data_IF_962266839580
#
_entry.id   IF_962266839580
#
_cell.length_a   1.000
_cell.length_b   1.000
_cell.length_c   1.000
_cell.angle_alpha   90.00
_cell.angle_beta   90.00
_cell.angle_gamma   90.00
#
_symmetry.space_group_name_H-M   'P 1'
#
loop_
_entity.id
_entity.type
_entity.pdbx_description
1 polymer ?
#
# COMPACT_ATOMS: atom_id res chain seq x y z
N UNK A 1 -15.94 28.67 14.91
CA UNK A 1 -16.34 27.29 14.45
C UNK A 1 -15.35 27.07 13.49
N UNK A 2 -13.95 26.08 13.98
CA UNK A 2 -12.90 25.51 13.32
C UNK A 2 -11.90 24.74 13.60
N UNK A 3 -12.23 23.68 13.86
CA UNK A 3 -10.91 22.74 14.00
C UNK A 3 -11.39 21.29 13.73
N UNK A 4 -11.25 20.75 12.52
CA UNK A 4 -11.22 19.26 11.69
C UNK A 4 -9.93 18.80 11.59
N UNK A 5 -9.24 19.49 11.54
CA UNK A 5 -7.78 19.17 11.12
C UNK A 5 -6.91 17.77 12.28
N UNK A 6 -7.75 17.33 13.28
CA UNK A 6 -6.89 16.35 14.12
C UNK A 6 -7.26 14.84 13.41
N UNK A 7 -7.78 14.40 12.48
CA UNK A 7 -8.67 13.27 12.15
C UNK A 7 -7.43 12.50 10.76
N UNK A 8 -7.16 13.17 10.09
CA UNK A 8 -6.16 12.75 8.93
C UNK A 8 -4.68 11.95 9.24
N UNK A 9 -4.23 12.58 10.33
CA UNK A 9 -2.76 11.55 10.79
C UNK A 9 -2.82 10.26 11.74
N UNK A 10 -4.09 10.35 11.90
CA UNK A 10 -4.39 8.91 12.44
C UNK A 10 -5.35 7.88 11.52
N UNK A 11 -5.83 8.13 10.67
CA UNK A 11 -6.37 7.32 9.65
C UNK A 11 -5.19 6.61 8.89
N UNK A 12 -4.08 7.65 8.50
CA UNK A 12 -3.37 7.00 7.47
C UNK A 12 -2.26 6.18 7.95
N UNK A 13 -2.22 5.94 9.43
CA UNK A 13 -1.70 4.76 10.47
C UNK A 13 -2.19 3.01 10.24
N UNK A 14 -3.75 3.77 10.08
CA UNK A 14 -4.81 2.88 10.44
C UNK A 14 -4.91 2.02 8.98
N UNK A 15 -4.50 2.75 7.80
CA UNK A 15 -4.51 2.66 6.34
C UNK A 15 -3.00 1.62 6.17
N UNK A 16 -1.93 1.85 6.38
CA UNK A 16 -0.76 1.11 6.51
C UNK A 16 -0.86 0.04 7.12
N UNK A 17 -1.47 -0.03 8.56
CA UNK A 17 -2.05 -1.47 9.34
C UNK A 17 -2.65 -2.49 8.55
N UNK A 18 -3.50 -1.96 8.07
CA UNK A 18 -4.58 -2.78 6.68
C UNK A 18 -3.61 -3.30 5.50
N UNK A 19 -2.76 -2.41 5.45
CA UNK A 19 -2.17 -2.70 4.05
C UNK A 19 -1.11 -4.09 4.47
N UNK A 20 -0.59 -3.69 5.22
CA UNK A 20 0.61 -4.48 6.23
C UNK A 20 0.27 -5.93 6.31
N UNK A 21 -1.01 -5.79 7.27
CA UNK A 21 -1.61 -7.30 7.56
C UNK A 21 -2.51 -8.34 6.21
N UNK A 22 -2.93 -7.32 5.49
CA UNK A 22 -3.06 -8.48 4.01
C UNK A 22 -1.92 -8.60 3.18
N UNK A 23 -0.63 -8.09 2.91
CA UNK A 23 0.28 -8.34 2.80
C UNK A 23 0.86 -9.64 3.81
N UNK A 24 0.82 -9.71 4.67
CA UNK A 24 1.30 -10.94 5.78
C UNK A 24 0.30 -12.09 5.34
N UNK A 25 -0.94 -11.94 5.83
CA UNK A 25 -2.34 -12.87 4.96
C UNK A 25 -1.87 -13.82 3.76
N UNK A 26 -1.98 -13.03 2.86
CA UNK A 26 -1.15 -13.01 1.71
C UNK A 26 -0.22 -14.38 1.41
N UNK A 27 1.16 -13.80 2.39
CA UNK A 27 2.26 -14.20 2.48
C UNK A 27 1.98 -15.50 3.21
N UNK A 28 1.39 -15.84 4.05
CA UNK A 28 1.27 -17.06 5.18
C UNK A 28 0.13 -17.95 4.52
N UNK A 29 -0.70 -17.65 4.05
CA UNK A 29 -1.74 -18.38 3.45
C UNK A 29 -1.82 -18.38 1.88
N UNK A 30 -1.17 -18.05 1.22
CA UNK A 30 -0.84 -18.22 -0.25
C UNK A 30 -1.79 -17.77 -1.14
N UNK A 31 -3.52 -17.30 -0.20
CA UNK A 31 -4.64 -17.15 -0.97
C UNK A 31 -4.96 -15.38 -0.39
N UNK A 32 -6.19 -14.60 -0.88
CA UNK A 32 -6.58 -13.75 -0.32
C UNK A 32 -7.53 -14.14 0.71
N UNK A 33 -8.42 -13.36 1.66
CA UNK A 33 -8.85 -13.35 2.51
C UNK A 33 -10.43 -14.01 1.83
N UNK A 34 -10.95 -14.92 2.72
CA UNK A 34 -12.43 -15.23 2.11
C UNK A 34 -13.09 -14.38 2.10
N UNK A 35 -13.42 -13.48 2.70
CA UNK A 35 -14.07 -11.67 2.69
C UNK A 35 -13.43 -11.22 3.72
N UNK A 36 -13.76 -9.67 3.41
CA UNK A 36 -13.79 -8.56 4.18
C UNK A 36 -14.10 -8.51 5.56
N UNK A 37 -15.04 -9.19 6.11
CA UNK A 37 -15.82 -9.79 6.81
C UNK A 37 -14.60 -10.50 7.97
N UNK A 38 -14.06 -11.87 7.54
CA UNK A 38 -13.25 -12.45 7.72
C UNK A 38 -11.72 -12.31 7.83
N UNK A 39 -11.51 -10.99 7.04
CA UNK A 39 -10.25 -10.57 7.68
C UNK A 39 -9.90 -9.52 8.44
N UNK A 40 -11.36 -8.79 8.52
CA UNK A 40 -11.43 -7.83 9.72
C UNK A 40 -11.73 -8.63 11.00
N UNK A 41 -12.48 -8.99 11.47
CA UNK A 41 -12.43 -10.27 12.48
C UNK A 41 -11.21 -10.50 12.91
N UNK A 42 -10.22 -11.19 12.11
CA UNK A 42 -9.12 -11.88 12.56
C UNK A 42 -8.01 -10.73 12.71
N UNK A 43 -8.32 -9.28 12.33
CA UNK A 43 -7.75 -7.92 12.26
C UNK A 43 -8.05 -7.47 13.97
N UNK A 44 -9.28 -7.72 14.34
CA UNK A 44 -9.39 -7.29 15.19
C UNK A 44 -10.28 -5.77 15.41
N UNK A 45 -10.68 -5.31 14.29
CA UNK A 45 -11.01 -4.14 13.51
C UNK A 45 -12.47 -4.45 12.54
N UNK A 46 -13.20 -3.19 12.75
CA UNK A 46 -14.69 -3.34 12.53
C UNK A 46 -14.63 -2.82 10.97
N UNK A 47 -15.07 -3.61 10.40
CA UNK A 47 -15.16 -3.35 8.78
C UNK A 47 -15.58 -2.16 8.43
N UNK A 48 -16.40 -1.54 8.80
CA UNK A 48 -16.34 0.48 8.65
C UNK A 48 -14.79 1.11 8.42
N UNK A 49 -14.13 0.42 9.18
CA UNK A 49 -12.44 0.56 9.41
C UNK A 49 -12.03 0.72 8.44
N UNK A 50 -12.23 -0.91 7.58
CA UNK A 50 -11.55 -1.14 6.16
C UNK A 50 -12.54 0.01 4.84
N UNK A 51 -13.78 -0.52 5.41
CA UNK A 51 -14.47 0.29 4.08
C UNK A 51 -13.86 2.21 4.00
N UNK A 52 -13.66 2.52 5.46
CA UNK A 52 -12.82 3.99 4.97
C UNK A 52 -11.59 4.31 4.49
N UNK A 53 -11.26 3.11 4.03
CA UNK A 53 -9.84 3.16 3.02
C UNK A 53 -10.01 2.75 1.66
N UNK A 54 -10.42 1.29 1.71
CA UNK A 54 -10.26 0.65 0.80
C UNK A 54 -12.14 -0.04 0.77
N UNK A 55 -12.51 0.35 -0.53
CA UNK A 55 -13.52 -0.25 -0.98
C UNK A 55 -13.70 -1.52 -1.15
N UNK A 56 -12.20 -2.37 -1.37
CA UNK A 56 -12.51 -4.02 -2.28
C UNK A 56 -11.33 -4.13 -1.51
N UNK A 57 -10.61 -5.75 -1.63
CA UNK A 57 -9.52 -6.51 -1.84
C UNK A 57 -8.73 -5.99 -3.17
N UNK A 58 -9.49 -5.68 -3.68
CA UNK A 58 -8.87 -5.31 -5.14
C UNK A 58 -8.31 -3.85 -5.16
N UNK A 59 -9.04 -2.80 -4.82
CA UNK A 59 -8.60 -1.28 -4.64
C UNK A 59 -7.56 -1.38 -3.39
N UNK A 60 -7.35 -2.34 -2.24
CA UNK A 60 -6.72 -2.65 -1.39
C UNK A 60 -5.07 -2.67 -2.10
N UNK A 61 -5.35 -4.17 -2.81
CA UNK A 61 -4.17 -4.51 -4.29
C UNK A 61 -3.74 -3.42 -4.52
N UNK A 62 -4.24 -2.49 -5.06
CA UNK A 62 -3.84 -1.87 -6.52
C UNK A 62 -3.14 -0.47 -5.22
N UNK A 63 -3.64 -0.34 -4.01
CA UNK A 63 -2.78 0.59 -3.23
C UNK A 63 -1.72 0.07 -2.80
N UNK A 64 -1.25 -1.50 -2.55
CA UNK A 64 -0.09 -2.00 -1.82
C UNK A 64 0.67 -1.77 -3.78
N UNK A 65 0.18 -2.02 -4.95
CA UNK A 65 1.25 -1.96 -6.23
C UNK A 65 1.43 -0.48 -6.31
N UNK A 66 0.90 0.41 -6.23
CA UNK A 66 1.24 1.77 -5.80
C UNK A 66 2.08 2.32 -5.39
N UNK A 67 2.13 1.48 -3.98
CA UNK A 67 3.21 1.87 -2.98
C UNK A 67 4.44 1.62 -3.28
N UNK A 68 4.89 0.01 -4.30
CA UNK A 68 5.84 -0.51 -4.10
C UNK A 68 6.38 0.24 -5.57
N UNK A 69 5.67 1.01 -6.44
CA UNK A 69 5.90 1.68 -7.98
C UNK A 69 6.53 2.78 -7.11
N UNK A 70 5.62 3.62 -6.20
CA UNK A 70 6.49 5.24 -5.53
C UNK A 70 7.92 4.75 -5.09
N UNK A 71 7.65 3.42 -4.25
CA UNK A 71 8.90 3.55 -3.49
C UNK A 71 10.11 2.90 -4.74
N UNK A 72 9.91 2.27 -5.09
CA UNK A 72 10.91 1.49 -6.59
C UNK A 72 11.43 3.15 -7.34
N UNK A 73 10.34 4.04 -7.91
CA UNK A 73 11.01 5.19 -8.32
C UNK A 73 11.52 6.36 -7.22
N UNK A 74 11.58 6.41 -6.01
CA UNK A 74 11.95 7.53 -5.34
C UNK A 74 13.40 6.35 -4.84
N UNK A 75 13.75 5.21 -4.70
CA UNK A 75 14.88 4.37 -4.62
C UNK A 75 15.84 4.71 -6.03
N UNK A 76 14.67 4.94 -7.07
CA UNK A 76 16.26 5.12 -8.42
C UNK A 76 16.53 6.82 -8.37
N UNK A 77 15.13 7.66 -8.00
CA UNK A 77 15.41 9.19 -8.09
C UNK A 77 16.20 9.83 -6.91
N UNK A 78 16.89 8.68 -6.18
CA UNK A 78 17.92 9.00 -4.95
C UNK A 78 19.14 8.51 -5.31
N UNK A 79 19.33 7.68 -6.73
CA UNK A 79 20.95 7.72 -7.37
C UNK A 79 20.94 8.67 -8.03
N UNK A 80 22.06 9.79 -7.83
CA UNK A 80 22.40 10.37 -8.68
C UNK A 80 22.94 9.82 -9.96
N UNK A 81 23.08 8.79 -10.13
CA UNK A 81 23.56 8.61 -11.83
C UNK A 81 22.27 7.77 -12.49
N UNK A 82 21.37 7.82 -11.52
CA UNK A 82 20.11 7.75 -12.13
C UNK A 82 19.55 8.64 -13.25
N UNK A 83 19.67 9.91 -12.82
CA UNK A 83 19.53 11.33 -13.68
C UNK A 83 20.40 11.23 -14.67
N UNK A 84 21.63 10.48 -15.16
CA UNK A 84 22.28 10.44 -16.57
C UNK A 84 22.06 9.54 -17.42
N UNK A 85 20.96 8.20 -17.05
CA UNK A 85 20.74 7.14 -17.31
C UNK A 85 19.74 7.56 -18.95
N UNK A 86 19.98 7.07 -20.03
CA UNK A 86 18.93 6.58 -21.23
C UNK A 86 17.68 6.43 -20.71
N UNK A 87 16.82 6.46 -22.07
CA UNK A 87 14.95 6.45 -21.34
C UNK A 87 15.21 4.72 -21.02
N UNK A 88 16.24 3.93 -21.61
CA UNK A 88 16.38 2.61 -22.26
C UNK A 88 16.65 2.22 -20.24
N UNK A 89 17.51 2.71 -20.06
CA UNK A 89 18.14 2.12 -18.90
C UNK A 89 17.57 2.80 -18.02
N UNK A 90 16.95 3.83 -17.62
CA UNK A 90 15.79 4.31 -16.74
C UNK A 90 14.37 3.00 -16.42
N UNK A 91 13.98 2.42 -17.77
CA UNK A 91 12.49 1.73 -17.61
C UNK A 91 14.10 0.24 -17.09
N UNK A 92 14.82 -0.02 -17.86
CA UNK A 92 15.36 -1.67 -17.05
C UNK A 92 15.71 -1.23 -15.88
N UNK A 93 16.40 -0.25 -15.31
CA UNK A 93 16.58 0.04 -13.74
C UNK A 93 15.47 0.16 -12.79
N UNK A 94 14.07 0.34 -13.11
CA UNK A 94 12.81 0.31 -13.16
C UNK A 94 12.18 -0.88 -12.40
N UNK A 95 12.67 -2.12 -13.58
CA UNK A 95 12.25 -3.36 -14.06
C UNK A 95 13.00 -3.84 -13.08
N UNK A 96 13.81 -3.94 -13.00
CA UNK A 96 15.07 -4.54 -11.75
C UNK A 96 15.23 -4.56 -10.21
N UNK A 97 13.83 -2.70 -10.00
CA UNK A 97 14.27 -2.91 -8.57
C UNK A 97 12.82 -2.82 -8.31
N UNK A 98 11.95 -2.97 -8.86
CA UNK A 98 10.24 -3.29 -8.83
C UNK A 98 10.24 -4.69 -8.22
#
# INVERSE_FOLDING_TARGET
>A
METTKKSKAKSGAKEAAVLNAYREYVLKEGKQPTSVFAFCQQLGIPEEEFYKHFASFEALERAIWQNFISTTRQKLEADESYAGFSSREKILAFYFTL
#
